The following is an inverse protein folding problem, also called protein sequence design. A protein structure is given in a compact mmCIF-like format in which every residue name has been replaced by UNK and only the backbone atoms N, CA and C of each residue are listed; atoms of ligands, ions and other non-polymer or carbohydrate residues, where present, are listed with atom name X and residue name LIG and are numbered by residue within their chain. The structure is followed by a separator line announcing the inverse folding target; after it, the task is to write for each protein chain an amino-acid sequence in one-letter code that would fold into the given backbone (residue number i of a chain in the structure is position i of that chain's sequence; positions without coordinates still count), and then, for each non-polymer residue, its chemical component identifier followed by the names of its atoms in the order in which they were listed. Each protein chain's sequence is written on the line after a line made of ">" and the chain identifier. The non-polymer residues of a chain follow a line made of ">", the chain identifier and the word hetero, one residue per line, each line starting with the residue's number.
data_IF_915494447024
#
_entry.id   IF_915494447024
#
_cell.length_a   1.000
_cell.length_b   1.000
_cell.length_c   1.000
_cell.angle_alpha   90.00
_cell.angle_beta   90.00
_cell.angle_gamma   90.00
#
_symmetry.space_group_name_H-M   'P 1'
#
loop_
_entity.id
_entity.type
_entity.pdbx_description
1 polymer ?
#
# COMPACT_ATOMS: atom_id res chain seq x y z
N UNK A 1 -4.73 -8.99 13.49
CA UNK A 1 -3.64 -9.59 13.29
C UNK A 1 -2.32 -8.61 12.90
N UNK A 2 -1.43 -8.90 13.12
CA UNK A 2 0.15 -7.82 12.71
C UNK A 2 0.75 -8.70 11.64
N UNK A 3 1.19 -7.76 10.68
CA UNK A 3 1.63 -8.11 9.40
C UNK A 3 2.88 -9.40 9.69
N UNK A 4 3.64 -9.32 10.77
CA UNK A 4 3.75 -10.89 10.91
C UNK A 4 2.97 -12.07 10.86
N UNK A 5 1.83 -11.76 11.49
CA UNK A 5 1.07 -13.14 11.76
C UNK A 5 0.43 -13.16 10.10
N UNK A 6 0.11 -12.07 9.67
CA UNK A 6 -0.11 -12.28 8.12
C UNK A 6 1.01 -12.59 7.29
N UNK A 7 2.24 -12.94 7.69
CA UNK A 7 3.21 -13.62 6.40
C UNK A 7 2.95 -15.18 7.15
N UNK A 8 2.58 -15.75 8.36
CA UNK A 8 2.70 -17.08 9.75
C UNK A 8 1.38 -17.65 8.30
N UNK A 9 0.13 -16.76 8.18
CA UNK A 9 -0.83 -17.59 7.78
C UNK A 9 -0.86 -18.04 6.56
N UNK A 10 -0.25 -16.46 5.61
CA UNK A 10 0.08 -16.78 4.44
C UNK A 10 0.82 -18.12 3.94
N UNK A 11 2.27 -18.43 4.73
CA UNK A 11 2.85 -19.75 4.86
C UNK A 11 1.67 -21.07 5.14
N UNK A 12 1.09 -20.65 5.84
CA UNK A 12 0.41 -21.98 6.31
C UNK A 12 -0.87 -22.06 5.05
N UNK A 13 -1.35 -20.89 4.25
CA UNK A 13 -2.44 -21.06 3.30
C UNK A 13 -1.90 -21.69 1.96
N UNK A 14 -0.51 -20.82 1.25
CA UNK A 14 -0.04 -21.15 0.06
C UNK A 14 0.14 -22.83 0.48
N UNK A 15 1.13 -23.23 1.36
CA UNK A 15 1.39 -24.71 2.03
C UNK A 15 -0.03 -25.96 1.61
N UNK A 16 -0.83 -25.51 2.12
CA UNK A 16 -2.28 -25.83 1.74
C UNK A 16 -3.08 -25.56 0.28
N UNK A 17 -2.17 -24.78 -0.99
CA UNK A 17 -2.95 -24.63 -1.59
C UNK A 17 -4.41 -23.32 -1.69
N UNK A 18 -4.49 -22.63 -0.65
CA UNK A 18 -4.84 -21.81 -0.31
C UNK A 18 -4.45 -20.08 -0.11
N UNK A 19 -5.49 -19.52 -0.07
CA UNK A 19 -5.43 -18.08 -0.61
C UNK A 19 -6.09 -17.36 0.95
N UNK A 20 -6.18 -16.33 1.05
CA UNK A 20 -6.56 -15.35 2.23
C UNK A 20 -8.12 -15.02 1.72
N UNK A 21 -8.49 -15.31 0.48
CA UNK A 21 -9.43 -15.48 -0.32
C UNK A 21 -10.08 -16.47 0.40
N UNK A 22 -10.03 -17.77 0.58
CA UNK A 22 -10.28 -19.05 1.20
C UNK A 22 -10.84 -18.65 2.73
N UNK A 23 -9.81 -17.90 3.53
CA UNK A 23 -9.82 -17.63 4.80
C UNK A 23 -11.28 -16.79 4.66
N UNK A 24 -11.30 -15.73 4.19
CA UNK A 24 -12.51 -14.72 4.32
C UNK A 24 -13.34 -15.96 3.87
N UNK A 25 -14.18 -16.88 3.08
CA UNK A 25 -14.67 -17.20 2.82
C UNK A 25 -15.24 -18.13 4.06
N UNK A 26 -14.25 -18.95 4.21
CA UNK A 26 -15.04 -19.92 5.95
C UNK A 26 -15.01 -19.09 6.97
N UNK A 27 -14.59 -17.75 7.13
CA UNK A 27 -15.16 -16.80 8.05
C UNK A 27 -16.91 -16.57 7.55
N UNK A 28 -17.41 -16.24 6.59
CA UNK A 28 -18.59 -16.39 6.05
C UNK A 28 -19.19 -17.12 6.38
N UNK A 29 -19.15 -18.26 6.42
CA UNK A 29 -19.44 -19.76 6.36
C UNK A 29 -19.43 -20.55 7.41
N UNK A 30 -18.88 -19.68 8.58
CA UNK A 30 -18.41 -20.04 10.21
C UNK A 30 -19.75 -18.84 11.16
N UNK A 31 -19.49 -17.63 10.85
CA UNK A 31 -20.34 -16.96 11.38
C UNK A 31 -21.57 -16.49 10.46
N UNK A 32 -21.63 -16.71 9.40
CA UNK A 32 -22.68 -15.98 8.80
C UNK A 32 -22.72 -14.46 7.71
N UNK A 33 -23.54 -14.60 6.71
CA UNK A 33 -23.42 -13.27 5.75
C UNK A 33 -23.89 -11.82 6.67
N UNK A 34 -23.19 -10.94 7.06
CA UNK A 34 -23.80 -9.62 7.73
C UNK A 34 -23.76 -9.96 9.09
N UNK A 35 -23.08 -11.24 9.65
CA UNK A 35 -23.04 -11.52 11.35
C UNK A 35 -21.44 -11.18 11.86
N UNK A 36 -20.66 -10.51 10.57
CA UNK A 36 -19.11 -10.20 11.04
C UNK A 36 -19.21 -9.53 10.57
N UNK A 37 -17.75 -8.57 10.68
CA UNK A 37 -17.17 -7.05 10.13
C UNK A 37 -15.47 -7.27 10.45
N UNK A 38 -15.02 -7.11 9.39
CA UNK A 38 -13.80 -6.61 9.52
C UNK A 38 -13.50 -5.38 10.04
N UNK A 39 -12.59 -5.03 11.07
CA UNK A 39 -12.60 -3.85 11.52
C UNK A 39 -11.77 -3.01 11.15
N UNK A 40 -10.40 -3.85 10.50
CA UNK A 40 -9.51 -3.05 10.06
C UNK A 40 -8.91 -4.75 9.05
N UNK A 41 -8.53 -3.72 7.73
CA UNK A 41 -7.41 -4.78 6.96
C UNK A 41 -6.13 -3.89 5.97
N UNK A 42 -4.96 -3.76 6.40
CA UNK A 42 -4.13 -3.18 5.46
C UNK A 42 -3.56 -4.14 4.56
N UNK A 43 -3.62 -3.51 3.36
CA UNK A 43 -2.91 -3.69 2.27
C UNK A 43 -1.50 -3.11 1.69
N UNK A 44 -0.61 -4.00 1.64
CA UNK A 44 0.85 -3.42 0.98
C UNK A 44 0.88 -3.70 -0.16
N UNK A 45 1.94 -2.75 -0.67
CA UNK A 45 2.76 -2.82 -2.02
C UNK A 45 3.85 -2.12 -1.90
N UNK A 46 4.75 -3.72 -2.22
CA UNK A 46 6.33 -3.41 -2.12
C UNK A 46 7.04 -2.94 -3.70
N UNK A 47 7.38 -2.12 -3.58
CA UNK A 47 8.48 -1.90 -4.49
C UNK A 47 10.14 -1.71 -4.44
N UNK A 48 10.19 -3.31 -5.31
CA UNK A 48 11.78 -3.48 -5.12
C UNK A 48 12.76 -3.59 -6.29
N UNK A 49 11.95 -2.47 -7.16
CA UNK A 49 12.93 -2.30 -8.15
C UNK A 49 14.10 -1.30 -7.80
N UNK A 50 14.93 -2.18 -8.57
CA UNK A 50 16.54 -1.00 -8.72
C UNK A 50 16.31 0.35 -8.54
N UNK A 51 16.04 1.01 -9.64
CA UNK A 51 15.19 2.31 -9.60
C UNK A 51 14.05 2.14 -8.59
N UNK A 52 13.56 3.02 -7.77
CA UNK A 52 12.43 3.13 -7.38
C UNK A 52 11.32 3.91 -8.36
N UNK A 53 10.31 3.59 -8.06
CA UNK A 53 9.28 4.47 -8.51
C UNK A 53 9.32 5.65 -8.14
N UNK A 54 9.27 6.16 -6.54
CA UNK A 54 9.05 7.10 -6.11
C UNK A 54 10.19 7.01 -4.95
N UNK A 55 10.60 8.48 -4.23
CA UNK A 55 11.56 8.24 -3.21
C UNK A 55 10.42 8.69 -2.05
N UNK A 56 11.04 8.27 -0.35
CA UNK A 56 9.60 8.76 0.55
C UNK A 56 10.39 10.53 0.89
N UNK A 57 11.45 10.90 0.20
CA UNK A 57 11.80 12.81 0.04
C UNK A 57 10.45 12.86 -0.81
N UNK A 58 10.36 12.76 -1.49
CA UNK A 58 9.47 13.41 -3.12
C UNK A 58 8.60 13.28 -2.76
N UNK A 59 7.52 12.05 -1.72
CA UNK A 59 6.14 12.21 -1.29
C UNK A 59 6.04 13.08 -0.25
N UNK A 60 7.36 13.09 0.72
CA UNK A 60 7.10 14.39 1.81
C UNK A 60 6.89 15.91 0.88
N UNK A 61 7.91 15.82 0.13
CA UNK A 61 7.71 17.23 -0.59
C UNK A 61 6.54 17.48 -1.21
N UNK A 62 6.06 16.62 -1.42
CA UNK A 62 4.85 16.89 -2.35
C UNK A 62 3.62 17.25 -1.18
N UNK A 63 3.43 16.77 -0.26
CA UNK A 63 2.69 16.66 1.00
C UNK A 63 2.96 18.00 1.72
N UNK A 64 4.06 18.27 1.67
CA UNK A 64 4.63 19.56 2.19
C UNK A 64 3.84 21.07 1.22
N UNK A 65 3.59 21.24 0.06
CA UNK A 65 3.35 21.41 -0.53
C UNK A 65 1.89 21.20 -1.07
N UNK A 66 1.69 20.74 -0.54
CA UNK A 66 -0.17 20.41 -0.90
C UNK A 66 -0.57 19.72 -2.14
N UNK A 67 0.85 19.20 -2.64
CA UNK A 67 0.55 18.62 -4.12
C UNK A 67 -0.31 17.23 -4.09
N UNK A 68 -1.26 17.05 -3.02
CA UNK A 68 -1.93 15.96 -3.51
C UNK A 68 -3.63 15.89 -3.31
N UNK A 69 -4.07 14.57 -3.43
CA UNK A 69 -5.67 14.60 -3.47
C UNK A 69 -5.90 13.38 -2.86
N UNK A 70 -6.81 13.46 -1.78
CA UNK A 70 -7.12 12.67 -1.09
C UNK A 70 -8.07 12.36 -0.05
N UNK A 71 -8.95 11.60 0.21
CA UNK A 71 -10.26 11.80 1.44
C UNK A 71 -9.35 12.23 2.36
N UNK A 72 -8.76 12.43 3.25
CA UNK A 72 -8.38 13.16 4.08
C UNK A 72 -6.79 14.53 3.77
N UNK A 73 -7.13 15.61 4.08
CA UNK A 73 -5.66 16.59 3.83
C UNK A 73 -4.79 16.18 4.79
N UNK A 74 -5.04 15.79 5.69
CA UNK A 74 -4.20 15.67 7.27
C UNK A 74 -2.82 14.62 6.70
N UNK A 75 -1.60 15.15 7.19
CA UNK A 75 -0.57 14.02 6.62
C UNK A 75 0.34 14.64 8.10
N UNK A 76 1.15 13.30 8.30
CA UNK A 76 2.59 14.06 9.48
C UNK A 76 3.45 13.30 8.76
N UNK A 77 4.62 12.92 9.32
CA UNK A 77 6.27 12.78 9.05
C UNK A 77 6.82 12.55 10.04
N UNK A 78 7.00 10.96 10.51
CA UNK A 78 8.00 10.44 11.39
C UNK A 78 9.39 10.09 10.91
N UNK A 79 10.02 10.62 11.70
CA UNK A 79 12.10 10.71 11.41
C UNK A 79 12.15 10.18 12.34
N UNK A 80 13.15 8.78 12.75
CA UNK A 80 13.20 7.94 13.55
C UNK A 80 15.08 7.90 12.93
N UNK A 81 15.92 8.40 14.27
CA UNK A 81 16.96 8.32 14.55
C UNK A 81 17.50 6.67 14.65
N UNK A 82 17.91 5.61 13.47
CA UNK A 82 18.50 4.37 13.60
C UNK A 82 19.87 4.33 13.51
N UNK A 83 20.68 5.32 13.50
CA UNK A 83 21.74 5.65 13.81
C UNK A 83 22.36 6.85 13.69
N UNK A 84 23.57 7.31 13.61
CA UNK A 84 23.93 8.53 13.68
C UNK A 84 24.11 9.29 12.04
N UNK A 85 23.86 8.21 11.49
CA UNK A 85 24.22 8.34 9.85
C UNK A 85 22.52 8.87 8.78
N UNK A 86 21.47 7.23 9.36
CA UNK A 86 20.68 7.25 8.52
C UNK A 86 19.09 7.61 9.46
N UNK A 87 18.22 8.39 8.75
CA UNK A 87 16.64 8.31 9.64
C UNK A 87 15.93 7.59 8.88
N UNK A 88 15.43 6.72 9.60
CA UNK A 88 13.86 6.29 8.49
C UNK A 88 12.74 7.01 8.62
N UNK A 89 12.38 7.16 7.62
CA UNK A 89 11.19 8.29 7.06
C UNK A 89 10.02 7.56 6.67
N UNK A 90 9.04 8.08 7.15
CA UNK A 90 7.89 7.34 7.35
C UNK A 90 6.92 8.74 6.80
N UNK A 91 6.02 8.86 6.05
CA UNK A 91 4.97 9.93 5.32
C UNK A 91 3.77 8.83 5.66
N UNK A 92 2.61 9.33 6.48
CA UNK A 92 1.46 9.49 6.51
C UNK A 92 0.88 10.40 5.87
N UNK A 93 -0.14 9.55 5.24
CA UNK A 93 -1.54 10.91 5.11
C UNK A 93 -2.73 10.25 5.01
N UNK A 94 -3.61 10.87 5.72
CA UNK A 94 -4.72 10.66 6.40
C UNK A 94 -4.85 10.27 7.72
N UNK A 95 -6.02 10.57 8.38
CA UNK A 95 -5.68 9.89 9.66
C UNK A 95 -5.90 8.38 9.87
N UNK A 96 -4.89 7.81 11.15
CA UNK A 96 -5.27 6.64 11.73
C UNK A 96 -6.89 5.43 11.85
N UNK A 97 -7.68 6.67 11.86
CA UNK A 97 -8.70 6.36 12.90
C UNK A 97 -10.14 6.68 11.03
N UNK A 98 -9.36 6.85 10.68
CA UNK A 98 -10.05 7.38 9.31
C UNK A 98 -10.70 5.97 8.53
N UNK A 99 -11.43 5.65 7.61
CA UNK A 99 -12.04 4.56 7.19
C UNK A 99 -10.78 4.30 6.06
N UNK A 100 -9.48 4.86 5.27
CA UNK A 100 -8.53 5.08 4.81
C UNK A 100 -7.41 6.00 4.90
N UNK A 101 -6.40 5.23 4.99
CA UNK A 101 -5.33 6.49 5.65
C UNK A 101 -4.05 5.24 5.37
N UNK A 102 -2.73 5.75 4.78
CA UNK A 102 -1.71 5.67 3.77
C UNK A 102 -0.68 5.73 4.82
N UNK A 103 0.60 4.60 4.80
CA UNK A 103 1.59 5.04 4.95
C UNK A 103 3.08 4.67 3.77
N UNK A 104 4.17 5.62 4.09
CA UNK A 104 5.48 5.61 2.62
C UNK A 104 6.56 5.39 3.62
N UNK A 105 6.94 4.52 2.86
CA UNK A 105 8.48 3.93 4.15
C UNK A 105 9.44 3.24 3.28
N UNK A 106 10.22 3.43 3.19
CA UNK A 106 11.68 2.78 3.82
C UNK A 106 11.47 1.04 4.34
N UNK A 107 10.90 0.29 3.61
CA UNK A 107 11.09 -0.99 4.14
C UNK A 107 12.95 -0.94 4.84
N UNK A 108 12.96 -1.48 5.46
CA UNK A 108 13.65 -2.09 6.35
C UNK A 108 14.04 -3.45 6.86
N UNK A 109 15.06 -4.11 6.55
CA UNK A 109 15.07 -5.96 6.37
C UNK A 109 16.29 -6.13 6.87
N UNK A 110 17.53 -5.66 6.89
CA UNK A 110 18.72 -5.93 7.15
C UNK A 110 18.77 -6.51 8.27
N UNK A 111 18.31 -5.58 9.45
CA UNK A 111 18.56 -6.60 10.70
C UNK A 111 17.15 -7.51 10.86
N UNK A 112 16.10 -8.06 9.93
CA UNK A 112 15.44 -8.83 9.99
C UNK A 112 15.57 -10.38 9.95
N UNK A 113 16.26 -10.15 8.50
CA UNK A 113 16.82 -11.19 7.68
C UNK A 113 18.22 -11.33 7.69
N UNK A 114 19.25 -10.88 8.36
CA UNK A 114 20.36 -10.96 8.47
C UNK A 114 20.96 -10.68 6.92
N UNK A 115 20.94 -9.74 6.42
CA UNK A 115 21.29 -9.91 4.97
C UNK A 115 21.84 -8.05 4.96
N UNK A 116 23.07 -7.86 3.92
CA UNK A 116 23.18 -6.81 4.12
C UNK A 116 22.94 -5.18 3.27
N UNK A 117 22.87 -4.59 2.93
CA UNK A 117 21.82 -3.41 2.25
C UNK A 117 21.99 -3.60 0.54
N UNK A 118 23.14 -4.07 0.06
CA UNK A 118 23.42 -4.05 -0.78
C UNK A 118 22.81 -5.99 -1.31
N UNK A 119 22.61 -6.30 -0.55
CA UNK A 119 21.60 -7.71 -0.75
C UNK A 119 20.22 -7.54 -1.09
N UNK A 120 20.19 -6.69 -0.39
CA UNK A 120 18.28 -5.90 0.07
C UNK A 120 17.97 -5.42 -1.57
N UNK A 121 18.89 -4.55 -1.79
CA UNK A 121 18.52 -3.30 -2.84
C UNK A 121 17.38 -2.22 -2.22
N UNK A 122 16.73 -1.41 -3.07
CA UNK A 122 15.56 -0.30 -2.70
C UNK A 122 14.33 -1.23 -2.48
N UNK A 123 13.85 -0.78 -1.25
CA UNK A 123 12.49 -1.47 -0.72
C UNK A 123 11.81 -0.28 -0.28
N UNK A 124 10.59 0.44 -1.23
CA UNK A 124 9.53 0.96 -0.58
C UNK A 124 8.39 0.37 -0.54
N UNK A 125 7.62 0.40 0.31
CA UNK A 125 6.22 0.29 0.95
C UNK A 125 5.19 1.17 1.57
N UNK A 126 4.56 0.94 0.12
CA UNK A 126 2.91 1.81 0.57
C UNK A 126 2.16 1.01 1.11
N UNK A 127 1.63 1.20 2.41
CA UNK A 127 0.62 0.18 2.89
C UNK A 127 -0.90 1.07 3.39
N UNK A 128 -2.05 0.95 2.85
CA UNK A 128 -3.17 1.14 2.71
C UNK A 128 -3.84 0.72 4.18
N UNK A 129 -4.38 1.60 4.81
CA UNK A 129 -5.10 0.78 6.00
C UNK A 129 -6.41 1.39 5.84
N UNK A 130 -7.33 -0.14 5.69
CA UNK A 130 -8.58 0.25 5.09
C UNK A 130 -9.39 0.30 6.74
N UNK A 131 -10.29 0.62 7.46
CA UNK A 131 -11.49 0.54 8.74
C UNK A 131 -12.86 0.19 8.29
N UNK A 132 -13.34 -0.65 9.11
CA UNK A 132 -14.63 -0.54 9.07
C UNK A 132 -15.29 -0.91 7.71
N UNK A 133 -16.32 -0.56 7.26
CA UNK A 133 -16.85 -0.86 5.82
C UNK A 133 -15.94 -1.01 4.45
N UNK A 134 -15.19 -0.01 4.57
CA UNK A 134 -14.11 -0.07 3.92
C UNK A 134 -12.99 -1.29 3.40
N UNK A 135 -13.06 -1.30 4.88
CA UNK A 135 -11.84 -3.04 5.04
C UNK A 135 -13.21 -4.41 4.62
N UNK A 136 -14.16 -4.48 5.00
CA UNK A 136 -15.22 -5.45 4.79
C UNK A 136 -15.30 -5.43 3.69
N UNK A 137 -15.75 -4.12 2.57
CA UNK A 137 -15.75 -4.53 1.43
C UNK A 137 -14.92 -5.04 0.82
N UNK A 138 -13.69 -4.42 0.92
CA UNK A 138 -12.26 -4.79 0.20
C UNK A 138 -12.16 -6.62 0.54
N UNK A 139 -12.47 -7.22 1.74
CA UNK A 139 -12.14 -8.55 1.67
C UNK A 139 -13.35 -9.50 1.42
N UNK A 140 -14.08 -9.16 1.01
CA UNK A 140 -15.13 -9.65 0.20
C UNK A 140 -15.19 -9.36 -1.20
N UNK A 141 -14.41 -8.22 -1.66
CA UNK A 141 -14.02 -8.23 -3.24
C UNK A 141 -12.95 -9.20 -3.38
N UNK A 142 -12.17 -9.24 -2.27
CA UNK A 142 -10.80 -10.06 -2.29
C UNK A 142 -11.08 -11.27 -2.01
N UNK A 143 -12.09 -11.77 -1.25
CA UNK A 143 -12.40 -13.30 -0.98
C UNK A 143 -13.37 -13.87 -2.45
N UNK A 144 -13.96 -13.10 -3.44
CA UNK A 144 -14.47 -13.68 -4.71
C UNK A 144 -13.56 -13.41 -6.20
N UNK A 145 -12.61 -12.66 -6.04
CA UNK A 145 -11.59 -12.46 -6.57
C UNK A 145 -9.61 -12.31 -6.26
N UNK A 146 -9.32 -13.79 -5.80
CA UNK A 146 -8.41 -14.27 -4.81
C UNK A 146 -6.87 -13.61 -5.77
N UNK A 147 -7.09 -14.04 -7.10
CA UNK A 147 -5.73 -14.04 -7.89
C UNK A 147 -5.62 -12.34 -8.22
N UNK A 148 -6.38 -11.14 -7.94
CA UNK A 148 -6.51 -10.25 -8.55
C UNK A 148 -6.07 -8.89 -7.43
N UNK A 149 -5.50 -9.35 -6.13
CA UNK A 149 -4.91 -9.20 -5.16
C UNK A 149 -4.23 -7.12 -5.51
N UNK A 150 -3.19 -7.60 -6.56
CA UNK A 150 -2.77 -6.30 -7.21
C UNK A 150 -3.70 -5.69 -7.77
N UNK A 151 -4.44 -5.99 -8.77
CA UNK A 151 -5.63 -4.93 -9.35
C UNK A 151 -5.80 -4.11 -8.23
N UNK A 152 -6.94 -5.14 -7.47
CA UNK A 152 -7.93 -4.35 -6.29
C UNK A 152 -6.83 -3.33 -5.30
N UNK A 153 -5.71 -3.98 -5.18
CA UNK A 153 -4.57 -3.01 -4.48
C UNK A 153 -4.36 -1.45 -5.24
N UNK A 154 -3.85 -1.55 -6.46
CA UNK A 154 -3.66 -0.47 -7.14
C UNK A 154 -5.05 0.20 -7.52
N UNK A 155 -5.66 -0.28 -7.60
CA UNK A 155 -7.48 0.20 -8.05
C UNK A 155 -7.56 1.45 -6.98
N UNK A 156 -7.61 0.34 -5.51
CA UNK A 156 -7.64 1.07 -4.55
C UNK A 156 -6.53 2.49 -4.42
N UNK A 157 -5.73 2.59 -4.55
CA UNK A 157 -4.09 3.50 -4.31
C UNK A 157 -5.09 4.52 -5.45
N UNK A 158 -5.24 4.21 -6.47
CA UNK A 158 -5.40 5.46 -7.95
C UNK A 158 -6.56 5.79 -7.67
N UNK A 159 -7.83 5.25 -7.09
CA UNK A 159 -8.88 6.08 -6.99
C UNK A 159 -8.91 6.57 -5.93
N UNK A 160 -8.40 6.88 -4.64
CA UNK A 160 -8.27 7.65 -3.71
C UNK A 160 -7.00 7.97 -3.45
N UNK A 161 -5.98 8.01 -3.82
CA UNK A 161 -5.02 9.17 -3.80
C UNK A 161 -4.21 9.57 -4.85
N UNK A 162 -3.80 10.97 -4.82
CA UNK A 162 -2.97 11.42 -6.47
C UNK A 162 -1.94 12.31 -5.81
N UNK A 163 -0.94 12.45 -6.52
CA UNK A 163 -0.13 13.39 -6.64
C UNK A 163 -0.17 13.98 -7.76
N UNK A 164 -0.06 15.39 -7.74
CA UNK A 164 -0.62 16.32 -8.69
C UNK A 164 0.90 17.03 -9.04
N UNK A 165 0.95 17.64 -10.26
CA UNK A 165 2.04 18.51 -10.62
C UNK A 165 1.10 20.04 -10.54
N UNK A 166 2.30 21.06 -10.14
CA UNK A 166 1.50 22.70 -9.59
C UNK A 166 1.33 23.25 -11.25
N UNK A 167 0.80 23.79 -11.07
CA UNK A 167 -0.06 24.71 -12.65
C UNK A 167 0.17 25.96 -12.19
N UNK A 168 0.75 27.25 -12.52
CA UNK A 168 0.82 28.52 -11.89
C UNK A 168 -0.30 29.19 -12.61
N UNK A 169 -1.03 28.17 -13.88
CA UNK A 169 -2.09 29.39 -14.59
C UNK A 169 -3.32 28.20 -13.79
N UNK A 170 -3.20 27.25 -12.88
CA UNK A 170 -4.45 26.38 -12.52
C UNK A 170 -4.46 26.09 -11.30
N UNK A 171 -5.69 26.68 -10.58
CA UNK A 171 -5.41 27.12 -9.30
C UNK A 171 -5.81 25.86 -8.61
N UNK A 172 -7.20 25.24 -9.38
CA UNK A 172 -7.77 24.10 -9.09
C UNK A 172 -7.07 22.75 -9.40
N UNK A 173 -6.97 21.81 -7.81
CA UNK A 173 -6.05 21.22 -8.00
C UNK A 173 -6.86 19.68 -8.68
N UNK A 174 -8.13 19.08 -8.79
CA UNK A 174 -8.74 18.55 -9.06
C UNK A 174 -8.85 18.31 -11.12
N UNK A 175 -8.08 19.37 -11.32
CA UNK A 175 -7.76 19.81 -13.35
C UNK A 175 -6.26 19.31 -13.54
N UNK A 176 -5.27 19.54 -12.32
CA UNK A 176 -4.09 19.36 -12.60
C UNK A 176 -3.93 17.49 -12.78
N UNK A 177 -2.48 17.71 -13.62
CA UNK A 177 -2.03 16.55 -14.08
C UNK A 177 -1.40 15.47 -13.22
N UNK A 178 -1.80 13.91 -13.03
CA UNK A 178 -1.02 13.60 -12.33
C UNK A 178 0.56 13.44 -12.15
N UNK A 179 0.83 13.13 -11.16
CA UNK A 179 2.67 13.17 -11.15
C UNK A 179 3.39 12.29 -11.74
N UNK A 180 4.16 11.89 -12.70
CA UNK A 180 4.48 11.12 -13.62
C UNK A 180 4.77 9.48 -12.61
N UNK A 181 5.36 9.62 -11.54
CA UNK A 181 5.59 8.52 -10.75
C UNK A 181 4.80 7.41 -10.47
N UNK A 182 3.35 8.16 -9.71
CA UNK A 182 2.32 7.38 -9.45
C UNK A 182 1.60 6.60 -11.17
N UNK A 183 1.55 7.82 -11.76
CA UNK A 183 1.44 7.35 -13.48
C UNK A 183 2.05 5.90 -13.90
N UNK A 184 3.38 6.05 -13.19
CA UNK A 184 3.88 5.03 -13.62
C UNK A 184 4.12 3.63 -13.18
N UNK A 185 3.78 3.75 -11.81
CA UNK A 185 3.18 2.63 -10.69
C UNK A 185 2.16 2.27 -11.29
N UNK A 186 1.19 3.15 -11.77
CA UNK A 186 -0.51 2.77 -12.60
C UNK A 186 -0.24 2.06 -13.98
N UNK A 187 0.75 2.50 -14.79
CA UNK A 187 1.15 1.63 -16.11
C UNK A 187 2.25 0.69 -16.16
N UNK A 188 2.41 0.54 -15.36
CA UNK A 188 3.10 -0.95 -15.02
C UNK A 188 2.13 -2.17 -14.71
N UNK A 189 0.93 -1.62 -14.13
CA UNK A 189 -0.07 -2.44 -13.84
C UNK A 189 -1.18 -2.18 -14.26
N UNK A 190 -1.29 -2.07 -15.98
CA UNK A 190 -2.80 -1.57 -17.09
C UNK A 190 -2.69 -2.61 -17.96
N UNK A 191 -1.71 -3.21 -18.63
CA UNK A 191 -1.87 -3.60 -19.72
C UNK A 191 -1.01 -3.90 -20.53
N UNK A 192 -0.50 -5.66 -19.89
CA UNK A 192 0.60 -6.95 -20.40
C UNK A 192 -0.42 -7.71 -19.61
N UNK A 193 -0.63 -8.84 -20.46
CA UNK A 193 -0.44 -10.42 -20.00
C UNK A 193 0.42 -10.94 -19.84
N UNK A 194 1.93 -10.05 -19.50
CA UNK A 194 2.75 -10.30 -18.91
C UNK A 194 2.77 -10.62 -16.99
N UNK A 195 3.13 -11.00 -16.36
CA UNK A 195 2.64 -11.12 -14.68
C UNK A 195 3.49 -9.95 -14.64
N UNK A 196 3.01 -9.33 -13.72
CA UNK A 196 2.68 -8.40 -12.84
C UNK A 196 4.29 -8.38 -12.12
N UNK A 197 5.50 -7.36 -12.05
CA UNK A 197 7.04 -7.65 -12.74
C UNK A 197 6.75 -8.47 -11.06
N UNK A 198 7.83 -9.55 -11.25
CA UNK A 198 7.84 -10.80 -10.17
C UNK A 198 8.70 -10.28 -8.49
N UNK A 199 8.81 -8.47 -8.39
CA UNK A 199 9.39 -7.92 -7.44
C UNK A 199 8.62 -7.00 -7.03
N UNK A 200 7.35 -7.03 -6.97
CA UNK A 200 5.87 -6.70 -6.34
C UNK A 200 5.28 -7.67 -5.49
N UNK A 201 5.58 -7.88 -3.93
CA UNK A 201 4.93 -8.96 -3.06
C UNK A 201 3.55 -8.03 -2.58
N UNK A 202 2.64 -8.74 -2.87
CA UNK A 202 1.64 -8.33 -1.60
C UNK A 202 1.20 -9.05 -0.64
N UNK A 203 1.20 -8.52 0.30
CA UNK A 203 0.99 -9.23 2.13
C UNK A 203 0.14 -7.93 2.71
#
# INVERSE_FOLDING_TARGET
>A
MTGRGCDDIFHILDENGLTFGDMFERCERRYGIGNYHFTRLDVAIDDRNETPFFTIEQIKKKCEKEEFIANSEGYHFDESKFDDFNTAKTVYIGDGKSGLSYRFYDKEVCSKYNKTLDEMGSWKRTEMQLRDEKAHAFAMTFKDRPLELGELAFGLLANNLRFIVANRNESNKSRLENEPFLATLFRGCGTSKTPYPKTTEYL
#
